data_IF_979878917985
#
_entry.id   IF_979878917985
#
_cell.length_a   1.000
_cell.length_b   1.000
_cell.length_c   1.000
_cell.angle_alpha   90.00
_cell.angle_beta   90.00
_cell.angle_gamma   90.00
#
_symmetry.space_group_name_H-M   'P 1'
#
loop_
_entity.id
_entity.type
_entity.pdbx_description
1 polymer ?
#
# COMPACT_ATOMS: atom_id res chain seq x y z
N UNK A 1 -2.78 -25.16 -15.05
CA UNK A 1 -3.60 -24.62 -14.73
C UNK A 1 -3.47 -23.92 -13.24
N UNK A 2 -2.74 -23.13 -12.55
CA UNK A 2 -2.86 -21.75 -13.19
C UNK A 2 -1.49 -20.83 -12.65
N UNK A 3 -0.48 -21.11 -13.07
CA UNK A 3 0.84 -20.59 -12.93
C UNK A 3 0.55 -18.91 -12.49
N UNK A 4 0.11 -18.34 -13.11
CA UNK A 4 -0.36 -17.42 -13.03
C UNK A 4 -1.19 -16.36 -11.84
N UNK A 5 -2.27 -17.73 -11.31
CA UNK A 5 -2.59 -17.60 -9.65
C UNK A 5 -1.88 -17.75 -9.04
N UNK A 6 -1.11 -18.59 -8.76
CA UNK A 6 -0.19 -18.81 -7.23
C UNK A 6 0.86 -17.76 -7.71
N UNK A 7 1.35 -16.64 -8.67
CA UNK A 7 1.80 -15.48 -8.76
C UNK A 7 1.13 -14.21 -8.33
N UNK A 8 0.34 -14.07 -8.81
CA UNK A 8 -0.81 -13.16 -8.45
C UNK A 8 -0.87 -12.99 -7.43
N UNK A 9 -0.29 -11.91 -6.53
CA UNK A 9 -0.54 -11.45 -4.97
C UNK A 9 0.47 -12.26 -4.37
N UNK A 10 1.17 -13.40 -4.95
CA UNK A 10 1.92 -13.94 -4.02
C UNK A 10 1.35 -15.01 -2.96
N UNK A 11 2.20 -14.96 -1.90
CA UNK A 11 1.45 -15.82 -1.25
C UNK A 11 0.06 -15.46 -0.11
N UNK A 12 -0.65 -14.60 -0.89
CA UNK A 12 -1.96 -14.21 -0.24
C UNK A 12 -3.00 -15.44 -0.01
N UNK A 13 -4.17 -15.62 0.89
CA UNK A 13 -5.08 -16.29 1.20
C UNK A 13 -5.89 -16.15 -0.24
N UNK A 14 -6.45 -17.53 -0.78
CA UNK A 14 -7.30 -17.28 -2.01
C UNK A 14 -8.77 -16.61 -1.73
N UNK A 15 -9.66 -16.45 -0.55
CA UNK A 15 -10.53 -15.73 -0.64
C UNK A 15 -10.13 -14.08 -0.85
N UNK A 16 -8.89 -13.73 -0.12
CA UNK A 16 -8.19 -12.44 -0.78
C UNK A 16 -8.02 -12.01 -2.38
N UNK A 17 -7.49 -12.88 -2.96
CA UNK A 17 -6.93 -12.86 -4.27
C UNK A 17 -8.23 -12.64 -5.61
N UNK A 18 -9.44 -13.43 -4.95
CA UNK A 18 -11.20 -13.12 -5.25
C UNK A 18 -11.45 -11.98 -5.12
N UNK A 19 -11.37 -11.12 -4.04
CA UNK A 19 -11.81 -10.28 -3.72
C UNK A 19 -11.30 -9.27 -4.05
N UNK A 20 -9.93 -8.81 -4.64
CA UNK A 20 -9.33 -8.12 -5.41
C UNK A 20 -9.31 -8.14 -6.99
N UNK A 21 -10.15 -9.72 -7.27
CA UNK A 21 -10.20 -9.48 -8.92
C UNK A 21 -12.18 -9.10 -9.32
N UNK A 22 -13.31 -9.41 -8.04
CA UNK A 22 -14.24 -8.89 -7.95
C UNK A 22 -14.23 -7.52 -8.02
N UNK A 23 -12.95 -7.01 -7.10
CA UNK A 23 -12.97 -5.08 -7.34
C UNK A 23 -12.69 -4.63 -8.89
N UNK A 24 -11.90 -5.26 -9.56
CA UNK A 24 -11.40 -5.11 -10.42
C UNK A 24 -12.48 -4.99 -11.97
N UNK A 25 -13.25 -5.76 -11.16
CA UNK A 25 -14.32 -6.01 -12.41
C UNK A 25 -15.38 -5.21 -11.64
N UNK A 26 -15.81 -5.12 -10.82
CA UNK A 26 -16.99 -3.95 -10.51
C UNK A 26 -16.42 -2.50 -10.92
N UNK A 27 -15.47 -1.68 -11.24
CA UNK A 27 -14.85 -0.81 -11.40
C UNK A 27 -14.84 0.05 -12.35
N UNK A 28 -15.11 -1.20 -13.73
CA UNK A 28 -15.50 -0.64 -15.22
C UNK A 28 -17.17 -0.45 -15.00
N UNK A 29 -17.76 -1.64 -14.29
CA UNK A 29 -19.12 -1.52 -13.96
C UNK A 29 -20.01 -0.31 -14.14
N UNK A 30 -19.12 0.30 -12.95
CA UNK A 30 -19.71 1.46 -12.38
C UNK A 30 -19.52 2.52 -13.11
N UNK A 31 -18.22 2.86 -13.47
CA UNK A 31 -18.29 3.79 -14.75
C UNK A 31 -19.40 3.98 -16.26
N UNK A 32 -19.70 2.44 -16.28
CA UNK A 32 -20.17 1.93 -17.34
C UNK A 32 -21.74 3.17 -17.22
N UNK A 33 -22.14 3.54 -15.69
CA UNK A 33 -23.37 4.00 -15.80
C UNK A 33 -23.52 5.52 -16.15
N UNK A 34 -24.64 5.91 -16.92
CA UNK A 34 -24.60 7.07 -17.42
C UNK A 34 -24.74 8.24 -16.07
N UNK A 35 -24.19 9.50 -16.09
CA UNK A 35 -24.13 10.75 -15.54
C UNK A 35 -23.55 10.30 -13.92
N UNK A 36 -23.63 9.57 -13.36
CA UNK A 36 -23.36 9.00 -11.62
C UNK A 36 -21.77 8.34 -12.39
N UNK A 37 -21.65 7.55 -13.15
CA UNK A 37 -20.24 6.57 -13.01
C UNK A 37 -19.18 6.67 -12.37
N UNK A 38 -18.69 8.14 -12.82
CA UNK A 38 -17.16 8.66 -12.01
C UNK A 38 -17.40 8.58 -10.96
N UNK A 39 -18.26 9.22 -10.08
CA UNK A 39 -18.51 9.70 -8.59
C UNK A 39 -18.66 8.40 -8.11
N UNK A 40 -19.84 7.48 -8.26
CA UNK A 40 -19.72 6.23 -7.57
C UNK A 40 -18.70 5.02 -7.58
N UNK A 41 -18.38 5.13 -8.90
CA UNK A 41 -16.67 4.65 -9.00
C UNK A 41 -15.53 5.05 -8.10
N UNK A 42 -15.75 6.11 -7.74
CA UNK A 42 -14.78 6.90 -6.72
C UNK A 42 -15.15 6.69 -5.57
N UNK A 43 -16.11 6.61 -4.78
CA UNK A 43 -16.44 6.20 -3.69
C UNK A 43 -16.25 4.77 -3.59
N UNK A 44 -16.51 3.72 -4.12
CA UNK A 44 -16.13 2.25 -4.11
C UNK A 44 -14.50 2.29 -4.27
N UNK A 45 -13.81 3.02 -5.34
CA UNK A 45 -12.69 3.01 -5.12
C UNK A 45 -11.43 3.46 -3.54
N UNK A 46 -12.84 4.20 -2.92
CA UNK A 46 -12.42 4.59 -1.76
C UNK A 46 -12.19 3.30 -0.41
N UNK A 47 -13.78 2.70 -0.45
CA UNK A 47 -13.95 1.78 0.02
C UNK A 47 -12.98 0.56 -0.28
N UNK A 48 -12.67 0.31 -1.32
CA UNK A 48 -12.22 -0.94 -1.76
C UNK A 48 -10.37 -0.83 -1.20
N UNK A 49 -10.19 0.71 -1.41
CA UNK A 49 -8.61 0.49 -0.79
C UNK A 49 -8.86 0.73 0.79
N UNK A 50 -9.96 1.28 1.49
CA UNK A 50 -9.95 1.37 3.09
C UNK A 50 -9.77 -0.82 3.49
N UNK A 51 -10.81 -1.21 2.50
CA UNK A 51 -10.65 -2.71 2.52
C UNK A 51 -9.21 -3.30 2.45
N UNK A 52 -8.71 -3.29 1.05
CA UNK A 52 -6.87 -3.50 1.16
C UNK A 52 -6.23 -3.01 2.03
N UNK A 53 -6.07 -1.93 2.78
CA UNK A 53 -5.23 -1.53 3.82
C UNK A 53 -5.92 -2.68 5.47
N UNK A 54 -7.02 -2.70 5.59
CA UNK A 54 -7.32 -3.47 6.35
C UNK A 54 -7.17 -4.69 6.43
N UNK A 55 -6.95 -5.18 5.24
CA UNK A 55 -6.60 -6.29 5.12
C UNK A 55 -5.36 -6.53 4.76
N UNK A 56 -4.39 -5.82 4.49
CA UNK A 56 -2.96 -5.66 4.71
C UNK A 56 -2.21 -5.47 6.13
N UNK A 57 -2.83 -5.05 7.00
CA UNK A 57 -2.30 -4.96 8.51
C UNK A 57 -2.37 -6.78 9.24
N UNK A 58 -2.91 -7.63 8.15
CA UNK A 58 -2.89 -8.99 8.88
C UNK A 58 -1.87 -10.21 7.66
N UNK A 59 -2.37 -9.58 6.34
CA UNK A 59 -1.61 -10.15 5.26
C UNK A 59 -0.93 -9.18 4.71
N UNK A 60 0.63 -9.32 4.80
CA UNK A 60 1.71 -8.41 3.86
C UNK A 60 1.67 -8.24 2.40
N UNK A 61 0.98 -8.36 2.18
CA UNK A 61 0.68 -7.36 0.52
C UNK A 61 0.40 -6.36 0.18
N UNK A 62 0.82 -4.93 0.53
CA UNK A 62 0.41 -4.05 -0.19
C UNK A 62 0.14 -3.67 -1.70
N UNK A 63 0.47 -4.55 -2.58
CA UNK A 63 0.53 -4.12 -3.60
C UNK A 63 -0.74 -4.06 -4.48
N UNK A 64 -2.18 -4.81 -3.63
CA UNK A 64 -3.12 -4.62 -4.55
C UNK A 64 -3.83 -3.17 -4.21
N UNK A 65 -3.68 -2.31 -3.86
CA UNK A 65 -3.66 -1.19 -3.44
C UNK A 65 -3.41 -0.20 -4.48
N UNK A 66 -2.10 -0.32 -4.92
CA UNK A 66 -1.30 0.07 -6.63
C UNK A 66 -1.67 -0.75 -7.50
N UNK A 67 -2.82 -1.66 -7.78
CA UNK A 67 -3.38 -2.37 -8.92
C UNK A 67 -4.97 -1.44 -9.02
N UNK A 68 -5.42 -0.87 -7.91
CA UNK A 68 -6.81 0.15 -8.06
C UNK A 68 -6.60 1.16 -8.99
N UNK A 69 -5.53 1.56 -8.36
CA UNK A 69 -4.51 2.67 -8.80
C UNK A 69 -4.33 3.20 -10.46
N UNK A 70 -3.56 1.33 -10.60
CA UNK A 70 -3.54 1.73 -12.31
C UNK A 70 -4.59 1.55 -13.46
N UNK A 71 -5.63 0.57 -12.14
CA UNK A 71 -7.00 0.73 -12.76
C UNK A 71 -7.66 2.13 -12.79
N UNK A 72 -7.68 2.84 -11.70
CA UNK A 72 -8.39 3.91 -11.95
C UNK A 72 -7.61 5.25 -13.08
N UNK A 73 -6.55 4.90 -13.56
CA UNK A 73 -5.80 5.81 -14.65
C UNK A 73 -6.05 5.22 -15.85
N UNK A 74 -6.73 3.90 -15.41
CA UNK A 74 -6.93 3.13 -16.79
C UNK A 74 -8.33 3.47 -17.57
N UNK A 75 -9.32 3.75 -16.44
CA UNK A 75 -10.97 4.32 -16.48
C UNK A 75 -10.24 5.50 -16.50
N UNK A 76 -10.03 6.49 -17.13
CA UNK A 76 -9.86 7.52 -17.08
C UNK A 76 -10.21 8.49 -15.47
N UNK A 77 -10.24 8.20 -14.64
CA UNK A 77 -10.57 8.79 -13.16
C UNK A 77 -9.71 9.74 -12.92
N UNK A 78 -8.66 9.52 -12.59
CA UNK A 78 -7.07 10.59 -12.43
C UNK A 78 -6.08 10.40 -13.93
N UNK A 79 -5.28 11.08 -14.10
CA UNK A 79 -4.40 11.21 -14.41
C UNK A 79 -2.69 10.98 -14.11
N UNK A 80 -1.67 10.33 -14.90
CA UNK A 80 -0.51 9.90 -14.72
C UNK A 80 0.20 11.24 -13.72
N UNK A 81 -0.17 12.65 -14.52
CA UNK A 81 0.72 13.50 -14.29
C UNK A 81 -0.01 14.07 -13.18
N UNK A 82 -0.98 13.65 -12.43
CA UNK A 82 -1.73 14.43 -11.69
C UNK A 82 -1.36 13.58 -10.06
N UNK A 83 -1.38 12.31 -10.13
CA UNK A 83 -0.38 10.91 -9.09
C UNK A 83 0.88 11.82 -8.97
N UNK A 84 1.45 11.89 -9.83
CA UNK A 84 3.30 12.37 -9.86
C UNK A 84 3.38 13.41 -9.01
N UNK A 85 2.15 14.80 -9.48
CA UNK A 85 1.91 16.04 -8.51
C UNK A 85 1.69 15.55 -7.28
N UNK A 86 0.96 14.74 -6.97
CA UNK A 86 1.20 14.37 -5.43
C UNK A 86 1.26 13.61 -5.17
N UNK A 87 2.48 12.61 -5.55
CA UNK A 87 3.27 12.13 -5.03
C UNK A 87 4.53 12.60 -4.51
N UNK A 88 4.97 13.95 -5.57
CA UNK A 88 6.10 14.81 -5.18
C UNK A 88 5.72 15.93 -4.29
N UNK A 89 4.54 16.13 -3.98
CA UNK A 89 4.32 16.89 -2.59
C UNK A 89 4.13 15.99 -1.42
N UNK A 90 4.04 15.21 -1.60
CA UNK A 90 4.10 14.13 -0.62
C UNK A 90 5.62 13.51 -0.08
N UNK A 91 6.08 13.26 -1.05
CA UNK A 91 7.77 12.65 -1.23
C UNK A 91 8.41 13.08 -0.03
N UNK A 92 8.63 14.15 0.39
CA UNK A 92 9.17 14.88 1.67
C UNK A 92 9.01 14.37 2.69
N UNK A 93 7.61 14.06 2.92
CA UNK A 93 6.93 13.57 4.49
C UNK A 93 7.35 11.71 4.33
N UNK A 94 7.01 11.34 3.29
CA UNK A 94 7.36 9.75 3.23
C UNK A 94 8.99 9.69 3.30
N UNK A 95 9.92 10.27 3.01
CA UNK A 95 11.66 10.44 2.84
C UNK A 95 11.87 10.83 4.59
N UNK A 96 11.32 11.63 5.12
CA UNK A 96 11.28 12.27 6.79
C UNK A 96 10.66 11.11 7.25
N UNK A 97 9.68 10.25 7.32
CA UNK A 97 9.46 8.95 7.95
C UNK A 97 10.30 8.55 7.68
N UNK A 98 10.33 7.73 6.55
CA UNK A 98 12.03 6.56 6.06
C UNK A 98 13.45 6.96 7.23
N UNK A 99 13.38 8.17 7.55
CA UNK A 99 14.90 8.61 7.85
C UNK A 99 14.46 8.54 9.13
N UNK A 100 13.26 9.16 9.94
CA UNK A 100 12.91 9.10 11.14
C UNK A 100 12.88 7.62 11.41
N UNK A 101 12.37 6.45 11.10
CA UNK A 101 12.31 4.82 11.05
C UNK A 101 13.44 4.53 11.16
N UNK A 102 14.72 4.49 10.61
CA UNK A 102 16.06 4.59 10.13
C UNK A 102 16.43 5.26 11.29
N UNK A 103 16.62 6.27 11.63
CA UNK A 103 17.30 6.49 12.52
C UNK A 103 17.26 6.44 13.91
N UNK A 104 16.01 6.27 14.24
CA UNK A 104 15.47 5.36 15.86
C UNK A 104 16.39 4.07 15.99
N UNK A 105 15.88 3.24 14.51
CA UNK A 105 16.82 1.78 14.89
C UNK A 105 18.04 1.93 14.88
N UNK A 106 19.32 3.10 14.45
CA UNK A 106 20.24 3.01 14.37
C UNK A 106 20.94 3.72 15.33
N UNK A 107 20.00 4.72 16.14
CA UNK A 107 20.15 5.08 17.99
C UNK A 107 20.22 3.87 18.13
N UNK A 108 18.99 3.16 18.43
CA UNK A 108 18.99 2.15 19.44
C UNK A 108 19.78 1.01 19.89
N UNK A 109 20.07 0.42 18.45
CA UNK A 109 21.51 -0.15 18.45
C UNK A 109 22.95 0.54 19.15
N UNK A 110 23.15 1.51 18.73
CA UNK A 110 24.42 2.09 19.56
C UNK A 110 24.13 2.37 20.84
N UNK A 111 23.00 2.80 21.47
CA UNK A 111 22.91 3.20 22.87
C UNK A 111 22.84 1.41 23.37
N UNK A 112 22.09 0.39 22.85
CA UNK A 112 22.73 -0.84 23.37
C UNK A 112 24.12 -1.52 23.38
N UNK A 113 24.59 -0.77 22.21
CA UNK A 113 26.19 -1.41 22.87
C UNK A 113 26.87 -0.48 23.41
N UNK A 114 26.95 0.49 23.73
CA UNK A 114 27.50 1.58 24.79
C UNK A 114 26.91 1.47 25.98
N UNK A 115 25.67 0.92 26.38
CA UNK A 115 25.53 0.60 27.73
C UNK A 115 25.88 -0.69 27.81
N UNK A 116 25.54 -2.05 27.30
CA UNK A 116 27.02 -3.15 27.52
C UNK A 116 28.09 -2.81 27.68
N UNK A 117 29.04 -2.31 26.82
CA UNK A 117 30.34 -1.19 27.38
C UNK A 117 30.32 -1.06 28.65
N UNK A 118 29.58 -0.11 28.57
CA UNK A 118 29.73 0.47 30.53
C UNK A 118 29.74 -0.28 31.43
N UNK A 119 28.13 -1.43 31.15
CA UNK A 119 28.09 -2.31 31.89
C UNK A 119 29.54 -3.36 32.69
N UNK A 120 29.88 -3.77 31.29
CA UNK A 120 30.94 -4.74 31.49
C UNK A 120 32.25 -4.25 32.32
N UNK A 121 32.31 -2.80 31.57
CA UNK A 121 33.68 -2.03 32.92
C UNK A 121 33.31 -2.07 34.11
N UNK A 122 32.22 -1.89 34.37
CA UNK A 122 32.16 -1.59 35.98
C UNK A 122 32.60 -2.49 36.47
N UNK A 123 32.57 -3.77 36.61
CA UNK A 123 32.57 -4.98 36.95
C UNK A 123 34.27 -6.00 36.92
N UNK A 124 34.81 -4.90 36.92
CA UNK A 124 36.45 -5.07 37.28
C UNK A 124 36.82 -4.15 38.31
#
# INVERSE_FOLDING_TARGET
MSSLYQNFLGNSPSWYKKSIIAFLLINPLLVMIPDIGYTVAGWALILEFIFTLALALKCYPLQPGGLLVIEAVALGMTSPVNIYNEVNANLEVILLLMFMVAGIYFMQNLLLFIFTKLLINVRS
#
